data_IF_781475486391
#
_entry.id   IF_781475486391
#
_cell.length_a   1.000
_cell.length_b   1.000
_cell.length_c   1.000
_cell.angle_alpha   90.00
_cell.angle_beta   90.00
_cell.angle_gamma   90.00
#
_symmetry.space_group_name_H-M   'P 1'
#
loop_
_entity.id
_entity.type
_entity.pdbx_description
1 polymer ?
#
# COMPACT_ATOMS: atom_id res chain seq x y z
N UNK A 1 1.17 -1.51 -18.09
CA UNK A 1 0.25 -1.01 -17.51
C UNK A 1 0.21 -1.77 -16.42
N UNK A 2 0.38 -3.22 -16.43
CA UNK A 2 0.35 -4.09 -15.14
C UNK A 2 1.09 -4.03 -14.16
N UNK A 3 2.60 -2.95 -14.25
CA UNK A 3 3.93 -2.88 -13.52
C UNK A 3 3.40 -1.96 -12.27
N UNK A 4 2.58 -0.88 -12.54
CA UNK A 4 2.27 -0.10 -11.92
C UNK A 4 1.36 -0.11 -10.55
N UNK A 5 0.53 -0.98 -10.73
CA UNK A 5 -0.06 -1.78 -9.27
C UNK A 5 0.65 -2.20 -8.06
N UNK A 6 1.68 -2.13 -8.33
CA UNK A 6 2.48 -2.95 -7.33
C UNK A 6 3.23 -2.00 -6.68
N UNK A 7 3.63 -0.51 -7.03
CA UNK A 7 4.60 0.63 -6.78
C UNK A 7 3.84 1.41 -5.27
N UNK A 8 4.61 0.72 -4.41
CA UNK A 8 4.23 1.45 -2.66
C UNK A 8 5.04 3.04 -3.17
N UNK A 9 4.32 4.27 -3.05
CA UNK A 9 4.32 5.56 -3.27
C UNK A 9 5.30 6.10 -2.13
N UNK A 10 6.22 7.02 -1.90
CA UNK A 10 7.02 7.66 -0.84
C UNK A 10 5.93 7.65 0.22
N UNK A 11 4.85 8.57 0.25
CA UNK A 11 3.55 8.70 1.15
C UNK A 11 3.22 7.27 1.88
N UNK A 12 2.93 6.56 1.21
CA UNK A 12 2.41 5.18 2.06
C UNK A 12 3.32 4.77 2.85
N UNK A 13 5.07 4.80 2.61
CA UNK A 13 5.83 4.65 3.25
C UNK A 13 6.03 5.28 4.88
N UNK A 14 5.18 6.65 5.12
CA UNK A 14 5.09 7.50 6.00
C UNK A 14 4.47 6.77 6.97
N UNK A 15 2.46 6.28 6.31
CA UNK A 15 2.01 5.39 7.04
C UNK A 15 2.42 4.22 7.02
N UNK A 16 3.22 3.56 6.31
CA UNK A 16 3.82 2.34 7.24
C UNK A 16 4.52 2.68 8.54
N UNK A 17 5.00 3.35 8.55
CA UNK A 17 6.40 3.92 9.25
C UNK A 17 5.67 4.22 10.59
N UNK A 18 4.50 4.73 10.46
CA UNK A 18 3.67 5.10 11.83
C UNK A 18 3.39 4.05 12.25
N UNK A 19 2.11 3.56 11.45
CA UNK A 19 1.55 1.86 12.09
C UNK A 19 2.72 1.10 12.56
N UNK A 20 3.87 1.19 11.98
CA UNK A 20 5.19 0.07 13.01
C UNK A 20 5.48 0.41 14.26
N UNK A 21 5.66 1.94 14.54
CA UNK A 21 5.66 2.56 15.30
C UNK A 21 4.70 2.07 16.71
N UNK A 22 3.43 2.52 16.02
CA UNK A 22 2.13 1.96 17.08
C UNK A 22 2.52 0.33 17.47
N UNK A 23 2.24 -0.44 16.29
CA UNK A 23 2.54 -1.77 16.66
C UNK A 23 3.68 -1.64 17.87
N UNK A 24 4.84 -1.76 17.40
CA UNK A 24 6.18 -1.51 18.73
C UNK A 24 5.46 -1.67 20.14
N UNK A 25 4.74 -0.05 20.38
CA UNK A 25 4.34 0.59 21.08
C UNK A 25 2.88 -0.63 21.91
N UNK A 26 2.39 -0.64 20.88
CA UNK A 26 1.34 -2.35 21.55
C UNK A 26 1.89 -3.83 21.66
N UNK A 27 3.21 -3.83 20.97
CA UNK A 27 4.15 -5.18 21.57
C UNK A 27 4.09 -4.87 22.92
N UNK A 28 4.84 -3.49 22.90
CA UNK A 28 5.70 -3.45 24.90
C UNK A 28 4.75 -3.75 25.75
N UNK A 29 3.20 -3.11 25.14
CA UNK A 29 2.24 -3.38 26.49
C UNK A 29 1.78 -5.20 26.35
N UNK A 30 1.97 -5.73 25.66
CA UNK A 30 1.80 -6.86 25.87
C UNK A 30 2.78 -7.73 26.77
N UNK A 31 4.14 -7.09 26.48
CA UNK A 31 5.14 -7.69 27.28
C UNK A 31 4.76 -7.33 28.59
N UNK A 32 4.57 -5.37 29.13
CA UNK A 32 4.30 -5.25 30.31
C UNK A 32 3.27 -6.05 31.15
N UNK A 33 1.84 -6.64 30.23
CA UNK A 33 1.24 -7.34 31.16
C UNK A 33 1.46 -9.06 31.30
N UNK A 34 2.59 -9.46 30.35
CA UNK A 34 2.79 -10.47 30.41
C UNK A 34 4.08 -11.16 31.55
N UNK A 35 5.18 -9.99 32.22
CA UNK A 35 6.19 -10.28 33.05
C UNK A 35 6.54 -9.05 34.12
N UNK A 36 6.12 -9.35 34.76
CA UNK A 36 6.56 -7.81 35.76
C UNK A 36 8.16 -7.21 35.35
N UNK A 37 8.83 -8.40 35.45
CA UNK A 37 10.24 -7.58 35.25
C UNK A 37 10.31 -7.05 33.95
N UNK A 38 9.37 -7.16 32.37
CA UNK A 38 9.12 -6.05 31.75
C UNK A 38 8.24 -4.63 31.80
N UNK A 39 8.13 -4.63 32.71
CA UNK A 39 7.20 -3.07 33.41
C UNK A 39 8.33 -2.09 33.23
N UNK A 40 9.09 -2.13 32.35
CA UNK A 40 9.65 -0.77 32.25
C UNK A 40 9.94 -0.19 31.09
N UNK A 41 10.47 0.96 30.79
CA UNK A 41 10.89 2.32 29.74
C UNK A 41 11.67 1.22 28.72
N UNK A 42 12.51 0.82 29.01
CA UNK A 42 13.58 -0.13 28.57
C UNK A 42 12.85 -1.16 27.23
N UNK A 43 11.49 -1.86 27.77
CA UNK A 43 11.19 -2.88 26.88
C UNK A 43 9.95 -1.68 25.92
N UNK A 44 9.34 -0.75 26.28
CA UNK A 44 9.08 0.41 25.16
C UNK A 44 9.84 0.47 23.99
N UNK A 45 11.08 1.27 24.48
CA UNK A 45 12.41 1.69 23.86
C UNK A 45 12.49 0.62 22.79
N UNK A 46 12.94 -0.69 23.51
CA UNK A 46 13.55 -1.81 22.52
C UNK A 46 12.40 -2.07 21.46
N UNK A 47 11.20 -2.45 21.93
CA UNK A 47 9.76 -2.57 21.00
C UNK A 47 9.68 -1.55 20.27
N UNK A 48 9.79 -0.19 20.15
CA UNK A 48 9.76 0.26 19.09
C UNK A 48 11.03 0.61 18.23
N UNK A 49 11.94 0.87 18.69
CA UNK A 49 12.93 -0.13 17.95
C UNK A 49 13.51 -0.58 16.73
N UNK A 50 12.90 -1.88 17.63
CA UNK A 50 12.82 -2.68 16.67
C UNK A 50 11.85 -2.84 15.34
N UNK A 51 10.20 -2.32 15.58
CA UNK A 51 9.74 -2.03 14.82
C UNK A 51 10.02 -0.92 13.84
N UNK A 52 10.83 0.25 14.31
CA UNK A 52 11.37 1.06 13.23
C UNK A 52 12.14 0.39 12.62
N UNK A 53 13.30 -0.39 12.76
CA UNK A 53 14.37 -0.55 12.29
C UNK A 53 13.26 -1.81 11.31
N UNK A 54 12.73 -2.91 11.61
CA UNK A 54 11.94 -3.56 10.46
C UNK A 54 11.66 -2.73 9.72
N UNK A 55 10.56 -0.77 9.92
CA UNK A 55 9.94 -0.87 8.72
C UNK A 55 10.69 0.38 7.48
N UNK A 56 12.26 0.85 8.32
CA UNK A 56 13.34 0.86 7.52
C UNK A 56 13.89 -0.04 6.63
N UNK A 57 14.27 -1.45 6.85
CA UNK A 57 14.77 -1.73 5.97
C UNK A 57 13.92 -2.54 5.14
N UNK A 58 12.44 -2.52 5.15
CA UNK A 58 11.64 -3.04 4.70
C UNK A 58 11.42 -1.79 3.50
N UNK A 59 11.23 -0.88 4.36
CA UNK A 59 11.33 0.29 3.28
C UNK A 59 12.42 0.55 1.81
N UNK A 60 13.54 0.49 2.43
CA UNK A 60 14.99 -0.13 1.73
C UNK A 60 14.95 -1.20 0.57
N UNK A 61 14.39 -2.36 1.15
CA UNK A 61 14.62 -3.61 0.37
C UNK A 61 13.74 -3.69 -0.60
N UNK A 62 12.66 -2.89 0.11
CA UNK A 62 11.72 -3.38 -1.08
C UNK A 62 11.46 -2.38 -1.74
N UNK A 63 11.76 -0.89 -1.82
CA UNK A 63 11.75 0.00 -2.93
C UNK A 63 12.81 -0.56 -3.73
N UNK A 64 14.04 -0.66 -3.15
CA UNK A 64 15.45 -0.93 -4.05
C UNK A 64 15.00 -2.25 -5.07
N UNK A 65 13.89 -2.94 -4.76
CA UNK A 65 13.19 -4.23 -5.10
C UNK A 65 12.57 -4.11 -6.59
N UNK A 66 11.89 -2.94 -6.26
CA UNK A 66 10.60 -1.97 -6.85
C UNK A 66 11.54 -1.36 -8.12
N UNK A 67 12.40 -0.27 -8.01
CA UNK A 67 13.19 0.37 -8.54
C UNK A 67 13.84 -0.72 -9.76
N UNK A 68 14.69 -1.44 -9.34
CA UNK A 68 15.84 -2.20 -9.92
C UNK A 68 15.47 -3.30 -10.76
N UNK A 69 14.72 -4.29 -9.85
CA UNK A 69 14.50 -6.14 -10.09
C UNK A 69 12.94 -5.30 -10.98
N UNK A 70 12.03 -5.21 -10.43
CA UNK A 70 10.58 -5.35 -11.06
C UNK A 70 10.03 -5.05 -12.26
N UNK A 71 11.53 -4.37 -13.10
CA UNK A 71 11.43 -4.07 -14.47
C UNK A 71 11.78 -5.32 -15.07
N UNK A 72 12.53 -5.72 -14.79
CA UNK A 72 12.85 -6.79 -15.30
C UNK A 72 12.67 -8.42 -14.71
N UNK A 73 11.75 -8.56 -14.34
CA UNK A 73 11.13 -10.33 -13.87
C UNK A 73 9.67 -10.26 -14.34
N UNK A 74 9.37 -10.93 -14.37
CA UNK A 74 7.80 -11.68 -14.13
C UNK A 74 7.22 -11.61 -12.98
N UNK A 75 6.27 -10.66 -13.04
CA UNK A 75 5.08 -10.37 -11.67
C UNK A 75 5.08 -11.61 -10.54
N UNK A 76 4.89 -12.80 -11.13
CA UNK A 76 4.97 -13.96 -10.00
C UNK A 76 6.40 -13.96 -9.48
N UNK A 77 7.84 -14.16 -9.96
CA UNK A 77 9.16 -13.63 -9.36
C UNK A 77 9.01 -13.12 -8.58
N UNK A 78 8.52 -11.74 -8.89
CA UNK A 78 8.91 -10.22 -7.80
C UNK A 78 8.20 -10.39 -6.42
N UNK A 79 6.82 -11.34 -6.33
CA UNK A 79 5.94 -11.78 -5.52
C UNK A 79 6.74 -12.25 -4.87
N UNK A 80 6.97 -13.61 -5.11
CA UNK A 80 8.33 -14.23 -4.26
C UNK A 80 9.35 -13.38 -3.69
N UNK A 81 10.26 -13.24 -4.34
CA UNK A 81 11.34 -12.06 -4.02
C UNK A 81 11.07 -11.15 -2.82
N UNK A 82 9.81 -10.42 -3.11
CA UNK A 82 9.13 -9.72 -2.47
C UNK A 82 8.92 -9.39 -0.83
N UNK A 83 8.29 -10.95 -0.72
CA UNK A 83 8.10 -12.12 0.15
C UNK A 83 9.48 -12.00 1.10
N UNK A 84 10.28 -12.13 0.29
CA UNK A 84 11.87 -12.53 0.52
C UNK A 84 12.65 -11.73 1.71
N UNK A 85 12.08 -10.44 1.04
CA UNK A 85 13.04 -9.11 1.22
C UNK A 85 12.07 -8.97 2.56
N UNK A 86 10.67 -8.88 2.56
CA UNK A 86 9.87 -8.74 3.66
C UNK A 86 10.47 -9.83 5.18
N UNK A 87 10.68 -10.89 5.20
CA UNK A 87 10.96 -11.68 5.72
C UNK A 87 12.96 -11.19 6.19
N UNK A 88 13.07 -11.21 4.99
CA UNK A 88 14.89 -10.20 5.71
C UNK A 88 14.80 -8.74 6.46
N UNK A 89 13.95 -8.20 5.86
CA UNK A 89 13.91 -7.13 6.47
C UNK A 89 13.56 -7.00 8.25
N UNK A 90 12.57 -7.84 8.63
CA UNK A 90 12.09 -8.45 9.78
C UNK A 90 13.59 -9.11 10.78
N UNK A 91 13.96 -9.88 10.06
CA UNK A 91 14.83 -10.34 10.62
C UNK A 91 16.08 -9.48 10.86
N UNK A 92 16.51 -8.63 9.63
CA UNK A 92 17.73 -8.49 9.45
C UNK A 92 17.37 -6.66 11.04
N UNK A 93 16.24 -6.26 10.97
CA UNK A 93 15.65 -5.21 11.83
C UNK A 93 15.65 -5.42 13.52
N UNK A 94 15.04 -6.83 13.73
CA UNK A 94 15.35 -6.91 15.07
C UNK A 94 16.85 -7.21 15.32
N UNK A 95 17.65 -7.92 14.33
CA UNK A 95 19.04 -8.39 14.82
C UNK A 95 19.28 -6.65 14.99
N UNK A 96 19.49 -5.53 14.47
CA UNK A 96 19.90 -4.33 14.61
C UNK A 96 19.34 -3.80 15.66
N UNK A 97 18.31 -3.97 16.51
CA UNK A 97 17.59 -3.26 17.28
C UNK A 97 18.55 -4.13 18.21
N UNK A 98 18.58 -5.45 18.68
CA UNK A 98 19.11 -6.23 18.95
C UNK A 98 20.86 -5.94 19.68
N UNK A 99 21.42 -6.20 18.53
CA UNK A 99 22.95 -5.55 18.62
C UNK A 99 23.40 -3.97 19.12
N UNK A 100 22.46 -3.06 18.93
CA UNK A 100 22.50 -1.77 19.54
C UNK A 100 22.46 -1.55 21.03
N UNK A 101 21.34 -2.33 21.56
CA UNK A 101 20.97 -2.63 23.28
C UNK A 101 21.35 -3.71 23.87
N UNK A 102 22.80 -4.66 22.84
CA UNK A 102 23.04 -5.51 23.74
C UNK A 102 24.00 -5.36 25.17
N UNK A 103 24.72 -4.25 24.94
CA UNK A 103 25.52 -3.47 25.93
C UNK A 103 24.81 -2.89 26.98
N UNK A 104 23.31 -2.62 26.88
CA UNK A 104 22.33 -1.70 27.46
C UNK A 104 22.17 -2.78 28.67
N UNK A 105 21.69 -1.86 29.88
CA UNK A 105 20.93 -3.01 31.11
C UNK A 105 19.41 -2.69 30.95
N UNK A 106 19.24 -3.42 29.76
CA UNK A 106 17.92 -3.59 29.50
C UNK A 106 17.43 -5.23 29.67
N UNK A 107 16.48 -5.32 30.73
CA UNK A 107 16.00 -6.45 31.11
C UNK A 107 15.52 -7.52 29.86
N UNK A 108 14.84 -6.82 28.83
CA UNK A 108 14.09 -7.21 27.77
C UNK A 108 15.14 -7.88 26.48
N UNK A 109 16.41 -7.19 26.44
CA UNK A 109 17.95 -7.68 25.85
C UNK A 109 18.29 -8.95 26.68
N UNK A 110 18.30 -9.11 27.81
CA UNK A 110 19.06 -9.88 28.33
C UNK A 110 18.62 -11.37 28.36
N UNK A 111 16.77 -11.26 28.52
CA UNK A 111 16.02 -12.49 28.39
C UNK A 111 15.83 -13.04 26.97
N UNK A 112 16.05 -12.18 26.01
CA UNK A 112 15.81 -12.34 24.54
C UNK A 112 17.70 -13.16 23.69
N UNK A 113 18.39 -12.88 25.15
CA UNK A 113 20.09 -12.77 24.62
C UNK A 113 20.41 -14.90 24.21
N UNK A 114 19.36 -15.28 25.05
CA UNK A 114 19.51 -17.04 25.01
C UNK A 114 18.82 -17.63 23.68
N UNK A 115 17.87 -16.66 23.10
CA UNK A 115 17.68 -17.49 22.02
C UNK A 115 17.58 -16.27 21.05
N UNK A 116 18.04 -15.54 20.87
CA UNK A 116 18.57 -14.30 19.70
C UNK A 116 17.67 -14.43 18.49
N UNK A 117 18.92 -15.56 18.41
CA UNK A 117 18.24 -16.15 16.49
C UNK A 117 17.35 -16.65 16.37
N UNK A 118 16.91 -17.05 17.12
CA UNK A 118 15.99 -18.03 16.98
C UNK A 118 14.37 -16.95 17.11
N UNK A 119 14.76 -16.05 17.96
CA UNK A 119 13.46 -15.10 17.88
C UNK A 119 13.67 -13.92 16.43
N UNK A 120 14.70 -13.59 15.80
CA UNK A 120 14.88 -13.19 15.03
C UNK A 120 14.46 -14.23 13.78
N UNK A 121 14.54 -15.06 13.39
CA UNK A 121 14.17 -16.05 12.52
C UNK A 121 12.56 -15.80 12.53
N UNK A 122 11.33 -15.56 14.03
CA UNK A 122 10.12 -15.97 14.18
C UNK A 122 9.82 -14.33 13.66
N UNK A 123 10.56 -13.78 14.00
CA UNK A 123 10.14 -12.05 13.69
C UNK A 123 10.19 -11.68 12.17
N UNK A 124 11.01 -12.72 11.60
CA UNK A 124 11.35 -12.44 10.07
C UNK A 124 10.05 -13.70 9.42
N UNK A 125 9.41 -14.69 9.72
CA UNK A 125 8.38 -15.16 9.36
C UNK A 125 7.05 -14.26 9.54
N UNK A 126 7.07 -13.66 10.87
CA UNK A 126 5.59 -12.46 11.40
C UNK A 126 5.71 -11.56 10.15
N UNK A 127 7.10 -10.85 10.00
CA UNK A 127 6.79 -9.67 8.81
C UNK A 127 6.78 -10.24 7.37
N UNK A 128 7.30 -11.40 7.18
CA UNK A 128 6.61 -12.24 5.74
C UNK A 128 4.66 -12.50 5.63
N UNK A 129 4.31 -13.04 7.07
CA UNK A 129 2.97 -13.25 7.01
C UNK A 129 2.11 -12.16 6.70
N UNK A 130 2.86 -11.05 7.63
CA UNK A 130 1.94 -9.38 7.34
C UNK A 130 1.76 -8.98 5.98
N UNK A 131 3.21 -9.09 5.27
CA UNK A 131 3.34 -8.61 4.16
C UNK A 131 2.60 -9.36 2.85
N UNK A 132 2.49 -10.76 3.39
CA UNK A 132 1.60 -11.38 2.68
C UNK A 132 -0.03 -11.01 2.79
N UNK A 133 -0.69 -10.40 3.99
CA UNK A 133 -1.82 -9.72 4.23
C UNK A 133 -1.98 -8.15 3.46
N UNK A 134 -0.79 -7.37 3.42
CA UNK A 134 -0.83 -6.41 2.86
C UNK A 134 -0.99 -6.79 1.28
N UNK A 135 0.19 -7.37 1.07
CA UNK A 135 -0.06 -7.41 -0.57
C UNK A 135 -1.77 -8.10 -1.28
N UNK A 136 -2.06 -8.99 -0.86
CA UNK A 136 -3.49 -9.43 -0.68
C UNK A 136 -4.55 -8.19 -0.91
N UNK A 137 -4.31 -7.50 0.52
CA UNK A 137 -5.05 -6.10 0.93
C UNK A 137 -4.31 -4.97 -0.26
N UNK A 138 -3.69 -4.69 -0.85
CA UNK A 138 -3.56 -3.99 -1.97
C UNK A 138 -3.91 -4.64 -3.47
N UNK A 139 -3.44 -5.68 -3.64
CA UNK A 139 -4.26 -5.95 -4.73
C UNK A 139 -5.90 -5.73 -4.92
N UNK A 140 -6.94 -6.10 -3.94
CA UNK A 140 -7.79 -6.18 -3.90
C UNK A 140 -8.41 -4.74 -3.94
N UNK A 141 -7.94 -3.89 -3.51
CA UNK A 141 -7.71 -2.04 -3.73
C UNK A 141 -7.76 -2.05 -4.85
N UNK A 142 -6.47 -2.52 -5.61
CA UNK A 142 -6.28 -1.82 -7.12
C UNK A 142 -7.38 -2.58 -7.85
N UNK A 143 -8.01 -3.91 -7.54
CA UNK A 143 -8.81 -4.58 -8.55
C UNK A 143 -10.31 -3.48 -8.39
N UNK A 144 -10.36 -3.19 -7.30
CA UNK A 144 -11.79 -2.44 -7.09
C UNK A 144 -11.85 -0.87 -7.64
N UNK A 145 -10.42 -0.65 -7.87
CA UNK A 145 -10.03 1.04 -8.49
C UNK A 145 -10.47 1.07 -9.70
N UNK A 146 -10.05 -0.52 -10.25
CA UNK A 146 -10.02 -0.93 -11.28
C UNK A 146 -11.45 -1.11 -12.28
N UNK A 147 -12.39 -1.54 -11.07
CA UNK A 147 -13.66 -2.29 -11.74
C UNK A 147 -14.77 -1.01 -11.84
N UNK A 148 -14.01 -0.07 -10.76
CA UNK A 148 -15.22 1.50 -10.43
C UNK A 148 -14.35 2.20 -12.22
N UNK A 149 -13.56 2.38 -12.31
CA UNK A 149 -13.50 2.69 -13.51
C UNK A 149 -13.85 2.45 -14.97
N UNK A 150 -14.30 0.82 -14.95
CA UNK A 150 -14.55 0.19 -16.02
C UNK A 150 -16.07 0.74 -15.77
N UNK A 151 -17.21 0.84 -15.20
CA UNK A 151 -18.07 0.90 -14.27
C UNK A 151 -18.00 2.76 -15.29
N UNK A 152 -17.40 3.56 -14.49
CA UNK A 152 -17.33 5.05 -14.80
C UNK A 152 -17.09 5.15 -16.26
N UNK A 153 -16.42 4.17 -16.82
CA UNK A 153 -16.48 4.36 -18.54
C UNK A 153 -17.50 4.16 -19.43
N UNK A 154 -18.01 2.67 -18.88
CA UNK A 154 -19.47 2.35 -19.15
C UNK A 154 -20.52 3.12 -18.96
N UNK A 155 -20.25 4.10 -18.08
CA UNK A 155 -22.07 4.13 -17.77
C UNK A 155 -21.71 5.96 -18.73
N UNK A 156 -20.47 6.69 -19.06
CA UNK A 156 -20.13 7.30 -19.64
C UNK A 156 -20.43 7.07 -21.65
N UNK A 157 -20.42 6.06 -21.87
CA UNK A 157 -20.75 5.24 -23.18
C UNK A 157 -21.71 5.26 -23.52
N UNK A 158 -22.60 4.96 -22.10
CA UNK A 158 -23.90 4.89 -22.58
C UNK A 158 -24.42 5.88 -22.72
N UNK A 159 -24.44 6.85 -22.05
CA UNK A 159 -24.55 8.65 -21.64
C UNK A 159 -24.32 9.03 -23.27
N UNK A 160 -23.20 8.48 -23.79
CA UNK A 160 -22.28 9.54 -24.80
C UNK A 160 -23.87 8.99 -26.62
N UNK A 161 -24.08 7.11 -26.24
CA UNK A 161 -25.04 6.60 -26.83
C UNK A 161 -26.47 7.84 -26.56
N UNK A 162 -27.12 7.57 -26.00
CA UNK A 162 -27.84 7.88 -25.46
C UNK A 162 -28.60 9.56 -25.95
N UNK A 163 -27.79 9.87 -26.33
CA UNK A 163 -27.53 12.01 -26.64
C UNK A 163 -27.61 11.59 -28.20
N UNK A 164 -27.00 10.29 -28.68
CA UNK A 164 -27.37 10.34 -30.45
C UNK A 164 -26.81 11.37 -31.06
N UNK A 165 -25.18 11.39 -31.54
CA UNK A 165 -24.41 12.36 -31.56
C UNK A 165 -24.85 12.63 -33.15
N UNK A 166 -25.88 12.02 -33.95
CA UNK A 166 -26.18 11.98 -35.52
C UNK A 166 -27.12 12.11 -35.85
N UNK A 167 -28.20 11.86 -34.20
CA UNK A 167 -29.45 13.27 -34.28
C UNK A 167 -29.02 14.57 -33.51
N UNK A 168 -28.07 14.76 -33.27
CA UNK A 168 -28.01 16.41 -32.47
C UNK A 168 -27.61 17.26 -33.95
N UNK A 169 -26.58 16.56 -34.49
CA UNK A 169 -25.69 17.24 -35.82
C UNK A 169 -26.81 17.54 -36.91
N UNK A 170 -27.59 15.70 -36.71
CA UNK A 170 -29.02 16.49 -37.92
C UNK A 170 -29.58 17.64 -37.27
N UNK A 171 -30.32 17.96 -36.32
CA UNK A 171 -31.12 18.96 -35.70
C UNK A 171 -30.68 19.83 -35.91
N UNK A 172 -29.05 20.36 -35.44
CA UNK A 172 -28.18 21.50 -35.61
C UNK A 172 -28.75 21.89 -36.79
N UNK A 173 -28.21 20.97 -38.35
CA UNK A 173 -28.35 20.97 -39.54
C UNK A 173 -29.57 21.71 -39.79
N UNK A 174 -30.91 20.73 -39.37
CA UNK A 174 -31.65 21.63 -39.60
C UNK A 174 -32.43 22.84 -39.03
N UNK A 175 -32.07 23.30 -37.91
CA UNK A 175 -31.68 24.43 -37.13
C UNK A 175 -31.32 25.24 -38.23
N UNK A 176 -29.95 25.45 -38.26
CA UNK A 176 -28.72 26.23 -39.19
C UNK A 176 -29.96 26.20 -40.67
N UNK A 177 -30.20 25.58 -41.43
CA UNK A 177 -30.86 25.80 -42.38
C UNK A 177 -31.85 26.48 -42.39
N UNK A 178 -33.24 26.05 -41.38
CA UNK A 178 -33.98 27.15 -40.83
C UNK A 178 -34.01 28.56 -40.95
N UNK A 179 -32.58 29.23 -40.06
CA UNK A 179 -32.11 30.12 -39.88
C UNK A 179 -32.55 31.14 -40.92
N UNK A 180 -31.68 30.43 -41.74
CA UNK A 180 -31.50 31.42 -43.64
C UNK A 180 -32.66 31.13 -44.34
N UNK A 181 -33.80 30.47 -43.91
CA UNK A 181 -35.21 30.54 -44.47
C UNK A 181 -36.22 30.85 -44.11
N UNK A 182 -36.47 30.49 -42.63
CA UNK A 182 -37.55 31.01 -41.85
C UNK A 182 -37.09 31.17 -40.70
N UNK A 183 -36.51 32.40 -39.48
CA UNK A 183 -36.22 32.93 -38.69
C UNK A 183 -37.17 32.74 -37.47
N UNK A 184 -38.57 32.43 -37.75
CA UNK A 184 -39.57 32.21 -37.05
C UNK A 184 -39.45 30.78 -36.30
N UNK A 185 -39.31 30.37 -37.74
CA UNK A 185 -39.53 28.34 -37.27
C UNK A 185 -38.34 28.12 -36.52
N UNK A 186 -36.80 28.58 -36.89
CA UNK A 186 -35.83 27.89 -36.53
C UNK A 186 -36.10 28.10 -35.07
N UNK A 187 -36.64 29.78 -34.44
CA UNK A 187 -36.82 29.83 -32.99
C UNK A 187 -37.86 29.10 -32.40
N UNK A 188 -38.66 28.44 -32.73
CA UNK A 188 -40.38 27.36 -32.78
C UNK A 188 -39.04 25.87 -32.53
N UNK A 189 -38.24 25.91 -33.11
CA UNK A 189 -37.51 24.08 -33.40
C UNK A 189 -36.39 24.47 -31.89
N UNK A 190 -36.03 25.17 -31.29
CA UNK A 190 -34.89 25.05 -30.45
C UNK A 190 -36.19 25.26 -28.85
N UNK A 191 -37.30 25.75 -29.35
CA UNK A 191 -38.00 25.84 -28.06
C UNK A 191 -38.64 24.29 -27.75
N UNK A 192 -38.83 23.81 -28.56
CA UNK A 192 -39.44 22.15 -28.34
C UNK A 192 -38.06 21.39 -27.60
#
# INVERSE_FOLDING_TARGET
MIKDELKILPKDWINILIIGILFGFFQSLIFYFLNENLQTISTIVFSISTAFFIAIFAMILISSSNRFILPKIDKKFWTVLSLFFSFLSGFIGFLSAFFIYYNSDFEVVFLVSSFWFSIAVVVGFLTLLIALILHQFVSLKNKNSQIAKEILESKLKSLENELNPHFLFNALNSVSQLIYSDKKKAEDAVLQ
#
